data_IF_866601174265
#
_entry.id   IF_866601174265
#
_cell.length_a   1.000
_cell.length_b   1.000
_cell.length_c   1.000
_cell.angle_alpha   90.00
_cell.angle_beta   90.00
_cell.angle_gamma   90.00
#
_symmetry.space_group_name_H-M   'P 1'
#
loop_
_entity.id
_entity.type
_entity.pdbx_description
1 polymer ?
#
# COMPACT_ATOMS: atom_id res chain seq x y z
N UNK A 1 2.68 -5.59 -27.28
CA UNK A 1 2.72 -6.08 -26.27
C UNK A 1 2.12 -4.94 -25.15
N UNK A 2 1.84 -5.30 -24.47
CA UNK A 2 1.80 -3.38 -23.53
C UNK A 2 2.93 -3.13 -22.13
N UNK A 3 2.60 -1.95 -22.35
CA UNK A 3 3.96 -1.56 -21.83
C UNK A 3 3.47 -0.76 -20.39
N UNK A 4 3.81 -1.68 -19.15
CA UNK A 4 3.62 -0.92 -17.85
C UNK A 4 4.70 -0.56 -16.82
N UNK A 5 4.43 0.78 -16.28
CA UNK A 5 5.18 1.66 -15.87
C UNK A 5 5.42 1.99 -14.19
N UNK A 6 6.01 1.62 -13.91
CA UNK A 6 5.48 1.75 -12.31
C UNK A 6 6.78 2.38 -11.94
N UNK A 7 6.69 3.14 -10.96
CA UNK A 7 7.48 4.66 -10.07
C UNK A 7 7.51 3.81 -8.72
N UNK A 8 8.61 3.45 -8.30
CA UNK A 8 9.02 3.05 -6.98
C UNK A 8 8.59 1.39 -7.16
N UNK A 9 9.35 1.10 -8.41
CA UNK A 9 9.22 -0.49 -8.30
C UNK A 9 10.14 -1.33 -7.19
N UNK A 10 11.34 -0.62 -6.96
CA UNK A 10 11.53 -1.87 -5.61
C UNK A 10 11.07 -1.66 -4.24
N UNK A 11 9.97 -1.99 -4.53
CA UNK A 11 8.92 -2.50 -3.05
C UNK A 11 7.79 -3.05 -2.83
N UNK A 12 7.19 -3.25 -1.97
CA UNK A 12 6.33 -4.30 -2.19
C UNK A 12 5.54 -4.91 -3.48
N UNK A 13 4.30 -3.31 -3.61
CA UNK A 13 3.61 -3.88 -4.55
C UNK A 13 4.43 -3.76 -5.80
N UNK A 14 5.49 -3.38 -6.36
CA UNK A 14 6.46 -3.32 -7.20
C UNK A 14 7.07 -4.61 -7.54
N UNK A 15 7.12 -5.48 -6.74
CA UNK A 15 8.07 -6.66 -6.71
C UNK A 15 6.50 -7.71 -7.35
N UNK A 16 5.20 -7.96 -6.37
CA UNK A 16 4.60 -9.06 -6.32
C UNK A 16 3.69 -8.35 -7.95
N UNK A 17 3.41 -7.47 -8.30
CA UNK A 17 2.98 -7.23 -9.28
C UNK A 17 3.82 -7.61 -10.61
N UNK A 18 5.25 -6.68 -10.71
CA UNK A 18 6.33 -7.41 -11.21
C UNK A 18 6.56 -8.35 -12.07
N UNK A 19 6.10 -9.59 -10.95
CA UNK A 19 6.28 -11.24 -10.61
C UNK A 19 5.07 -11.40 -11.73
N UNK A 20 4.22 -11.03 -11.07
CA UNK A 20 2.40 -11.52 -11.99
C UNK A 20 2.71 -11.33 -13.11
N UNK A 21 2.83 -9.94 -13.56
CA UNK A 21 2.99 -9.17 -15.19
C UNK A 21 3.89 -10.48 -15.82
N UNK A 22 4.83 -10.67 -15.81
CA UNK A 22 6.24 -11.33 -16.37
C UNK A 22 5.49 -12.82 -15.84
N UNK A 23 5.01 -13.43 -14.98
CA UNK A 23 4.53 -14.58 -15.04
C UNK A 23 3.48 -15.34 -16.09
N UNK A 24 2.28 -14.02 -16.38
CA UNK A 24 1.25 -14.66 -16.92
C UNK A 24 0.85 -13.78 -17.39
N UNK A 25 1.54 -12.92 -18.31
CA UNK A 25 0.79 -12.24 -19.52
C UNK A 25 2.24 -11.96 -20.16
N UNK A 26 1.79 -11.57 -21.58
CA UNK A 26 3.18 -11.16 -22.39
C UNK A 26 3.63 -9.66 -22.05
N UNK A 27 3.68 -9.03 -21.25
CA UNK A 27 3.51 -7.28 -21.29
C UNK A 27 4.94 -7.18 -20.71
N UNK A 28 5.41 -6.13 -20.74
CA UNK A 28 7.06 -5.32 -20.40
C UNK A 28 6.33 -4.74 -19.25
N UNK A 29 7.63 -4.62 -18.66
CA UNK A 29 7.81 -3.82 -16.75
C UNK A 29 8.33 -3.02 -17.23
N UNK A 30 8.75 -1.57 -17.16
CA UNK A 30 9.47 -0.65 -16.92
C UNK A 30 9.61 -0.30 -15.61
N UNK A 31 10.43 -0.74 -14.82
CA UNK A 31 10.65 -0.09 -13.72
C UNK A 31 11.77 0.81 -13.28
N UNK A 32 11.01 1.76 -12.19
CA UNK A 32 12.16 3.10 -11.57
C UNK A 32 12.16 2.70 -9.98
N UNK A 33 13.23 2.92 -9.99
CA UNK A 33 13.71 3.50 -8.25
C UNK A 33 15.22 3.35 -8.49
N UNK A 34 15.29 3.74 -7.21
CA UNK A 34 16.73 4.19 -6.66
C UNK A 34 17.98 2.69 -6.50
N UNK A 35 17.05 1.18 -6.50
CA UNK A 35 18.04 0.29 -6.03
C UNK A 35 17.10 -0.89 -6.46
N UNK A 36 17.55 -1.74 -6.68
CA UNK A 36 17.02 -3.39 -7.38
C UNK A 36 16.87 -4.61 -6.26
N UNK A 37 17.06 -4.50 -4.76
CA UNK A 37 17.42 -5.72 -3.96
C UNK A 37 15.96 -6.37 -4.02
N UNK A 38 15.17 -5.52 -3.86
CA UNK A 38 13.35 -6.12 -3.59
C UNK A 38 13.10 -6.53 -4.54
N UNK A 39 13.99 -6.62 -5.73
CA UNK A 39 13.02 -7.16 -6.91
C UNK A 39 13.71 -8.73 -7.31
N UNK A 40 14.67 -8.94 -6.76
CA UNK A 40 15.60 -10.32 -6.86
C UNK A 40 16.01 -11.00 -8.55
N UNK A 41 15.46 -11.85 -8.60
CA UNK A 41 15.86 -12.41 -10.46
C UNK A 41 14.77 -12.10 -11.22
N UNK A 42 14.00 -10.92 -10.64
CA UNK A 42 12.63 -10.34 -11.37
C UNK A 42 13.73 -9.43 -12.81
N UNK A 43 14.81 -8.37 -12.65
CA UNK A 43 15.57 -7.87 -13.40
C UNK A 43 16.53 -8.51 -14.48
N UNK A 44 16.45 -9.55 -14.23
CA UNK A 44 17.45 -10.57 -15.54
C UNK A 44 16.24 -11.24 -16.51
N UNK A 45 14.74 -10.93 -16.08
CA UNK A 45 13.59 -11.06 -17.15
C UNK A 45 14.07 -10.51 -18.52
N UNK A 46 13.68 -11.16 -19.62
CA UNK A 46 14.04 -10.16 -20.75
C UNK A 46 12.82 -9.19 -20.58
N UNK A 47 11.72 -8.95 -20.33
CA UNK A 47 10.36 -8.25 -20.25
C UNK A 47 11.01 -7.13 -19.28
N UNK A 48 11.39 -7.65 -18.34
CA UNK A 48 12.05 -6.52 -17.52
C UNK A 48 12.64 -5.54 -17.10
N UNK A 49 12.59 -4.26 -17.20
CA UNK A 49 13.16 -2.82 -17.82
C UNK A 49 13.67 -1.90 -16.36
N UNK A 50 14.37 -2.43 -15.90
CA UNK A 50 14.73 -1.57 -14.50
C UNK A 50 15.41 -0.07 -14.99
N UNK A 51 15.40 0.86 -14.66
CA UNK A 51 16.52 1.82 -14.78
C UNK A 51 16.14 2.82 -13.52
N UNK A 52 17.21 3.23 -13.27
CA UNK A 52 17.44 4.10 -12.23
C UNK A 52 16.84 5.14 -12.49
N UNK A 53 16.49 5.83 -11.42
CA UNK A 53 16.01 7.23 -10.69
C UNK A 53 14.88 7.73 -9.59
N UNK A 54 14.60 8.97 -9.37
CA UNK A 54 14.28 9.87 -8.37
C UNK A 54 12.97 10.67 -9.17
N UNK A 55 12.01 10.40 -8.95
CA UNK A 55 10.47 11.28 -9.26
C UNK A 55 10.70 12.85 -8.91
N UNK A 56 11.66 13.47 -8.27
CA UNK A 56 11.53 14.61 -7.70
C UNK A 56 13.26 15.34 -8.40
N UNK A 57 13.59 14.22 -8.92
CA UNK A 57 15.28 15.09 -9.94
C UNK A 57 14.82 14.77 -11.26
N UNK A 58 14.52 13.36 -11.68
CA UNK A 58 15.15 13.17 -13.15
C UNK A 58 13.49 13.15 -14.17
N UNK A 59 13.06 14.39 -13.61
CA UNK A 59 11.77 15.02 -14.52
C UNK A 59 11.57 14.49 -16.08
N UNK A 60 12.55 14.76 -16.54
CA UNK A 60 12.74 14.88 -18.09
C UNK A 60 12.90 13.12 -18.58
N UNK A 61 13.30 12.01 -17.35
CA UNK A 61 13.29 10.76 -17.70
C UNK A 61 12.41 10.02 -16.76
N UNK A 62 11.44 10.65 -16.55
CA UNK A 62 10.19 10.28 -15.80
C UNK A 62 9.30 10.66 -16.83
N UNK A 63 9.18 11.63 -17.87
CA UNK A 63 8.29 12.09 -18.49
C UNK A 63 8.27 11.48 -20.10
N UNK A 64 9.65 11.03 -20.14
CA UNK A 64 10.17 10.25 -21.50
C UNK A 64 9.26 8.51 -20.93
N UNK A 65 9.64 8.21 -19.81
CA UNK A 65 9.01 6.57 -19.74
C UNK A 65 7.43 6.82 -19.66
N UNK A 66 6.58 7.91 -19.41
CA UNK A 66 5.37 8.31 -19.47
C UNK A 66 4.88 7.72 -20.98
N UNK A 67 5.66 8.97 -22.05
CA UNK A 67 5.38 8.83 -22.78
C UNK A 67 5.40 7.65 -23.72
N UNK A 68 6.58 6.82 -23.57
CA UNK A 68 6.87 5.45 -23.96
C UNK A 68 5.86 4.57 -23.47
N UNK A 69 5.22 4.23 -22.51
CA UNK A 69 4.46 3.37 -21.88
C UNK A 69 2.94 3.64 -21.90
N UNK A 70 2.13 2.70 -21.85
CA UNK A 70 0.44 2.73 -22.02
C UNK A 70 -0.29 2.66 -20.68
N UNK A 71 0.25 2.00 -19.88
CA UNK A 71 -0.56 2.23 -18.05
C UNK A 71 0.96 2.49 -17.24
N UNK A 72 0.66 3.86 -16.66
CA UNK A 72 1.55 4.24 -15.45
C UNK A 72 1.14 4.34 -13.86
N UNK A 73 1.48 3.49 -13.21
CA UNK A 73 1.70 2.97 -11.57
C UNK A 73 2.61 3.89 -10.85
N UNK A 74 2.28 4.96 -10.28
CA UNK A 74 3.23 5.94 -9.52
C UNK A 74 2.85 5.83 -8.16
N UNK A 75 3.82 4.36 -7.61
CA UNK A 75 3.90 4.19 -6.42
C UNK A 75 4.50 5.16 -5.31
N UNK A 76 5.69 5.87 -5.52
CA UNK A 76 6.08 6.66 -4.76
C UNK A 76 5.36 7.95 -3.96
N UNK A 77 5.40 7.50 -2.41
CA UNK A 77 4.96 7.97 -1.85
C UNK A 77 5.25 7.96 -0.12
N UNK A 78 4.88 8.98 0.88
CA UNK A 78 5.15 8.47 2.29
C UNK A 78 3.90 8.04 2.81
N UNK A 79 3.99 7.04 3.13
CA UNK A 79 2.77 6.24 3.79
C UNK A 79 2.85 5.59 5.09
N UNK A 80 3.80 6.37 5.75
CA UNK A 80 3.96 5.61 7.22
C UNK A 80 3.82 7.23 8.11
N UNK A 81 2.50 6.79 9.53
CA UNK A 81 1.83 7.64 9.85
C UNK A 81 2.47 8.34 11.01
N UNK A 82 3.40 7.73 11.37
CA UNK A 82 4.71 8.85 12.41
C UNK A 82 5.41 10.05 11.73
N UNK A 83 5.50 10.01 10.38
CA UNK A 83 6.12 11.19 9.41
C UNK A 83 4.56 11.88 9.37
N UNK A 84 3.37 11.96 8.93
CA UNK A 84 2.82 12.78 8.60
C UNK A 84 2.65 13.75 10.02
N UNK A 85 2.88 13.16 11.34
CA UNK A 85 3.03 13.95 12.30
C UNK A 85 4.42 14.56 12.56
N UNK A 86 5.09 14.17 12.24
CA UNK A 86 6.92 14.76 12.80
C UNK A 86 7.25 15.29 11.42
N UNK A 87 7.01 15.12 10.15
CA UNK A 87 6.96 16.25 8.86
C UNK A 87 6.19 16.12 7.95
N UNK A 88 5.37 16.78 8.47
CA UNK A 88 3.77 16.81 7.12
C UNK A 88 3.87 17.56 6.04
N UNK A 89 5.07 18.52 5.90
CA UNK A 89 5.75 18.96 4.56
C UNK A 89 5.76 18.09 3.41
N UNK A 90 6.87 17.25 4.11
CA UNK A 90 7.47 16.63 3.39
C UNK A 90 6.55 15.45 2.51
N UNK A 91 5.85 15.00 3.43
CA UNK A 91 4.73 14.26 2.74
C UNK A 91 3.79 15.09 1.82
N UNK A 92 3.38 16.27 1.74
CA UNK A 92 2.62 17.08 1.15
C UNK A 92 3.55 17.21 -0.53
N UNK A 93 4.57 17.16 0.27
CA UNK A 93 6.21 17.49 -1.38
C UNK A 93 6.18 16.17 -1.87
N UNK A 94 5.81 15.30 -1.46
CA UNK A 94 6.65 14.00 -2.28
C UNK A 94 5.27 13.59 -2.60
N UNK A 95 3.78 12.96 -1.90
CA UNK A 95 2.35 12.60 -1.89
C UNK A 95 1.81 13.19 -3.06
N UNK A 96 1.53 14.57 -3.14
CA UNK A 96 0.61 15.12 -4.04
C UNK A 96 2.15 16.11 -5.16
N UNK A 97 2.72 17.29 -4.38
CA UNK A 97 3.44 17.93 -5.66
C UNK A 97 4.31 17.33 -6.45
N UNK A 98 5.27 16.34 -6.17
CA UNK A 98 5.66 15.36 -7.20
C UNK A 98 5.27 14.50 -7.95
N UNK A 99 3.84 14.23 -7.37
CA UNK A 99 3.08 12.98 -8.46
C UNK A 99 2.32 13.73 -9.50
N UNK A 100 1.73 15.03 -9.10
CA UNK A 100 0.92 15.92 -9.52
C UNK A 100 1.71 16.07 -11.22
N UNK A 101 3.14 16.18 -11.47
CA UNK A 101 3.79 16.26 -12.79
C UNK A 101 3.31 15.08 -13.51
N UNK A 102 3.35 13.78 -12.67
CA UNK A 102 3.50 12.61 -13.36
C UNK A 102 2.14 12.58 -13.86
N UNK A 103 0.75 12.58 -13.22
CA UNK A 103 -0.70 12.88 -13.69
C UNK A 103 -0.71 13.44 -14.90
N UNK A 104 -0.06 14.71 -14.71
CA UNK A 104 -0.46 16.26 -16.27
C UNK A 104 0.40 15.23 -17.26
N UNK A 105 1.38 14.52 -17.35
CA UNK A 105 2.37 14.02 -18.29
C UNK A 105 1.28 12.63 -19.02
N UNK A 106 0.45 11.66 -17.56
CA UNK A 106 -0.67 10.84 -18.16
C UNK A 106 -1.38 11.54 -18.85
N UNK A 107 -2.11 12.81 -18.76
CA UNK A 107 -2.85 13.53 -19.25
C UNK A 107 -2.22 14.20 -20.58
N UNK A 108 -1.34 14.78 -20.67
CA UNK A 108 -0.53 15.32 -21.86
C UNK A 108 -0.63 14.04 -23.48
N UNK A 109 -0.06 13.10 -22.55
CA UNK A 109 0.13 11.58 -23.70
C UNK A 109 -0.98 10.76 -23.65
N UNK A 110 -2.24 11.17 -22.97
CA UNK A 110 -3.38 9.99 -23.69
C UNK A 110 -2.95 8.15 -22.19
N UNK A 111 -2.84 8.88 -21.20
CA UNK A 111 -1.89 7.45 -20.85
C UNK A 111 -2.85 6.43 -19.93
N UNK A 112 -2.90 5.43 -19.31
CA UNK A 112 -4.02 5.00 -18.36
C UNK A 112 -3.32 5.40 -17.04
N UNK A 113 -3.90 6.18 -16.44
CA UNK A 113 -3.13 6.34 -15.08
C UNK A 113 -4.00 5.32 -13.92
N UNK A 114 -2.97 4.25 -13.40
CA UNK A 114 -3.62 3.54 -12.36
C UNK A 114 -3.23 3.78 -10.86
N UNK A 115 -3.76 4.94 -10.55
CA UNK A 115 -3.14 6.00 -9.31
C UNK A 115 -3.10 5.00 -7.95
N UNK A 116 -2.34 4.41 -6.97
CA UNK A 116 -2.96 3.98 -5.95
C UNK A 116 -3.28 5.46 -5.17
N UNK A 117 -4.66 5.43 -4.76
CA UNK A 117 -5.42 6.69 -3.45
C UNK A 117 -5.25 5.13 -2.52
N UNK A 118 -5.98 5.73 -1.77
CA UNK A 118 -5.56 5.29 0.10
C UNK A 118 -6.98 5.16 0.50
N UNK A 119 -7.13 3.98 1.44
CA UNK A 119 -8.27 3.66 2.16
C UNK A 119 -8.31 4.32 3.82
N UNK A 120 -7.13 5.60 3.30
CA UNK A 120 -7.01 6.84 4.57
C UNK A 120 -8.22 8.04 4.18
N UNK A 121 -8.29 7.65 2.88
CA UNK A 121 -8.99 8.98 2.42
C UNK A 121 -10.54 9.30 3.03
N UNK A 122 -11.27 7.94 3.23
CA UNK A 122 -12.56 7.68 4.35
C UNK A 122 -11.96 8.64 5.06
N UNK A 123 -10.98 8.32 6.34
CA UNK A 123 -10.79 9.39 7.11
C UNK A 123 -11.36 8.82 8.06
N UNK A 124 -12.45 9.05 9.03
CA UNK A 124 -13.16 8.95 10.47
C UNK A 124 -14.45 8.90 9.51
N UNK A 125 -14.77 7.85 8.85
CA UNK A 125 -16.58 7.80 7.97
C UNK A 125 -16.81 6.70 8.97
N UNK A 126 -18.46 6.79 9.10
CA UNK A 126 -18.87 6.16 10.33
C UNK A 126 -19.70 5.17 9.30
N UNK A 127 -19.74 5.23 8.15
CA UNK A 127 -20.50 4.04 7.20
C UNK A 127 -20.18 2.73 7.88
N UNK A 128 -20.42 1.81 7.65
CA UNK A 128 -20.85 0.14 8.23
C UNK A 128 -19.63 -0.46 7.11
N UNK A 129 -19.90 0.15 6.10
CA UNK A 129 -18.18 -0.05 4.83
C UNK A 129 -18.62 1.09 4.16
N UNK A 130 -16.62 1.26 3.87
CA UNK A 130 -16.73 2.43 3.11
C UNK A 130 -17.13 2.36 1.76
N UNK A 131 -18.10 2.81 1.04
CA UNK A 131 -18.66 3.02 -0.53
C UNK A 131 -17.40 4.03 -1.34
N UNK A 132 -16.66 3.26 -2.12
CA UNK A 132 -15.86 4.34 -2.94
C UNK A 132 -16.80 5.70 -3.36
N UNK A 133 -17.96 5.25 -4.09
CA UNK A 133 -18.90 5.90 -4.59
C UNK A 133 -20.03 6.49 -3.27
N UNK A 134 -19.93 6.32 -2.92
CA UNK A 134 -21.06 7.17 -1.62
C UNK A 134 -20.55 7.53 -0.31
N UNK A 135 -19.86 7.08 0.21
CA UNK A 135 -19.30 7.84 1.41
C UNK A 135 -18.50 9.20 2.09
N UNK A 136 -18.88 9.82 2.91
CA UNK A 136 -18.75 11.16 3.50
C UNK A 136 -16.97 11.23 3.38
N UNK A 137 -16.58 11.64 3.82
CA UNK A 137 -15.02 11.54 3.95
C UNK A 137 -14.60 12.65 4.95
N UNK A 138 -14.50 12.20 6.35
CA UNK A 138 -14.16 12.94 7.20
C UNK A 138 -12.94 12.48 8.09
N UNK A 139 -12.24 14.25 8.52
CA UNK A 139 -11.14 14.36 8.64
C UNK A 139 -11.36 15.17 9.87
N UNK A 140 -10.29 15.50 10.60
CA UNK A 140 -10.23 16.06 11.88
C UNK A 140 -9.81 17.78 11.82
N UNK A 141 -9.58 18.31 12.77
CA UNK A 141 -9.34 19.51 12.65
C UNK A 141 -7.83 19.73 11.82
N UNK A 142 -7.17 21.21 11.41
CA UNK A 142 -6.40 21.52 11.30
C UNK A 142 -4.50 21.72 12.33
N UNK A 143 -5.59 21.62 13.45
CA UNK A 143 -4.25 21.04 14.70
C UNK A 143 -4.07 19.49 14.47
N UNK A 144 -4.46 18.62 13.74
CA UNK A 144 -4.35 17.27 13.61
C UNK A 144 -3.85 17.18 12.46
N UNK A 145 -2.44 17.56 12.09
CA UNK A 145 -1.26 17.27 10.94
C UNK A 145 -1.35 15.51 10.42
N UNK A 146 -1.96 14.74 11.35
CA UNK A 146 -1.79 13.37 10.79
C UNK A 146 -2.94 13.62 9.66
N UNK A 147 -3.67 14.31 9.49
CA UNK A 147 -4.68 14.13 8.21
C UNK A 147 -3.97 14.96 7.29
N UNK A 148 -2.71 15.33 6.95
CA UNK A 148 -2.13 15.68 5.31
C UNK A 148 -2.22 14.59 5.04
N UNK A 149 -1.71 13.76 5.04
CA UNK A 149 -1.88 12.36 4.04
C UNK A 149 -3.14 11.91 3.58
N UNK A 150 -4.18 11.99 3.94
CA UNK A 150 -5.74 11.59 3.69
C UNK A 150 -5.79 12.91 2.81
N UNK A 151 -6.06 14.41 3.01
CA UNK A 151 -6.26 15.29 2.50
C UNK A 151 -5.38 15.05 1.03
N UNK A 152 -3.95 15.23 1.48
CA UNK A 152 -3.40 15.31 -0.15
C UNK A 152 -3.76 14.10 -0.99
N UNK A 153 -4.45 12.86 -0.73
CA UNK A 153 -4.35 11.63 -1.78
C UNK A 153 -5.92 12.10 -2.18
N UNK A 154 -6.56 12.69 -1.23
CA UNK A 154 -8.06 13.14 -1.47
C UNK A 154 -8.23 14.08 -2.51
N UNK A 155 -7.04 15.17 -2.25
CA UNK A 155 -6.94 16.59 -3.28
C UNK A 155 -6.34 15.57 -4.39
N UNK A 156 -5.71 14.82 -4.47
CA UNK A 156 -5.29 14.09 -5.81
C UNK A 156 -6.01 13.02 -6.49
N UNK A 157 -6.61 12.47 -5.97
CA UNK A 157 -8.07 11.77 -6.23
C UNK A 157 -9.06 12.63 -7.28
N UNK A 158 -9.22 13.94 -6.83
CA UNK A 158 -10.39 15.01 -7.03
C UNK A 158 -9.53 15.83 -8.44
N UNK A 159 -8.19 16.20 -8.15
CA UNK A 159 -7.47 16.38 -9.30
C UNK A 159 -7.62 15.63 -10.62
N UNK A 160 -7.13 14.02 -10.31
CA UNK A 160 -7.13 13.52 -11.30
C UNK A 160 -8.51 13.02 -12.15
N UNK A 161 -9.67 13.15 -11.17
CA UNK A 161 -11.22 12.97 -11.45
C UNK A 161 -11.96 14.70 -12.19
N UNK A 162 -11.09 15.54 -11.96
CA UNK A 162 -11.57 16.52 -12.67
C UNK A 162 -10.48 16.22 -14.32
N UNK A 163 -9.33 15.77 -14.33
CA UNK A 163 -9.04 15.59 -15.71
C UNK A 163 -9.68 14.43 -16.20
N UNK A 164 -10.27 13.31 -15.74
CA UNK A 164 -11.09 12.28 -16.29
C UNK A 164 -12.40 13.14 -17.04
N UNK A 165 -12.93 13.78 -16.15
CA UNK A 165 -13.90 14.68 -17.16
C UNK A 165 -13.57 15.65 -17.81
N UNK A 166 -12.48 15.70 -18.76
CA UNK A 166 -11.24 16.27 -19.72
C UNK A 166 -11.09 14.91 -20.35
N UNK A 167 -10.97 13.66 -20.36
CA UNK A 167 -10.72 12.30 -20.88
C UNK A 167 -9.71 11.70 -20.44
N UNK A 168 -9.26 12.29 -19.75
CA UNK A 168 -8.10 11.28 -18.89
C UNK A 168 -8.80 9.53 -18.36
N UNK A 169 -8.00 8.45 -19.66
CA UNK A 169 -8.31 7.67 -18.85
C UNK A 169 -7.50 7.00 -17.09
N UNK A 170 -8.43 6.91 -16.57
CA UNK A 170 -7.83 6.61 -15.22
C UNK A 170 -8.87 5.63 -14.04
N UNK A 171 -8.34 4.90 -12.92
CA UNK A 171 -8.68 4.10 -12.60
C UNK A 171 -7.94 4.77 -10.69
N UNK A 172 -8.79 4.68 -10.04
CA UNK A 172 -8.11 5.15 -8.31
C UNK A 172 -8.03 3.58 -8.07
N UNK A 173 -6.94 3.37 -7.36
CA UNK A 173 -7.56 2.10 -6.18
C UNK A 173 -7.06 2.39 -4.87
N UNK A 174 -7.53 1.34 -3.97
CA UNK A 174 -7.98 1.82 -2.52
C UNK A 174 -7.19 0.56 -1.82
N UNK A 175 -6.17 0.18 -1.72
CA UNK A 175 -5.87 -1.01 -0.82
C UNK A 175 -5.45 -0.55 0.62
N UNK A 176 -6.51 -2.19 1.07
CA UNK A 176 -6.80 -1.72 2.26
C UNK A 176 -6.38 -3.13 3.38
N UNK A 177 -4.79 -2.53 4.22
CA UNK A 177 -3.76 -3.48 4.91
C UNK A 177 -3.59 -4.13 3.97
N UNK A 178 -2.86 -4.45 2.63
CA UNK A 178 -2.00 -5.37 2.21
C UNK A 178 -1.02 -6.41 2.84
N UNK A 179 -1.15 -6.94 2.85
CA UNK A 179 0.27 -8.34 3.73
C UNK A 179 -0.03 -9.35 2.73
N UNK A 180 2.02 -9.83 3.17
CA UNK A 180 2.81 -11.20 2.40
C UNK A 180 4.11 -10.67 2.74
N UNK A 181 4.56 -11.72 1.54
CA UNK A 181 6.01 -11.52 1.76
C UNK A 181 6.59 -9.97 1.36
N UNK A 182 7.79 -9.63 1.79
CA UNK A 182 8.69 -8.87 1.29
C UNK A 182 7.65 -7.64 1.43
N UNK A 183 7.59 -7.53 2.81
CA UNK A 183 6.96 -6.42 3.55
C UNK A 183 7.97 -4.97 3.20
N UNK A 184 7.50 -3.91 3.11
CA UNK A 184 8.43 -2.83 2.70
C UNK A 184 8.78 -2.66 4.64
N UNK A 185 9.93 -1.79 4.29
CA UNK A 185 10.29 -0.61 5.81
C UNK A 185 9.44 -0.12 6.35
N UNK A 186 9.55 0.09 7.78
CA UNK A 186 8.57 1.21 8.05
C UNK A 186 8.59 2.38 7.78
N UNK A 187 9.93 2.71 7.07
CA UNK A 187 10.76 4.13 6.78
C UNK A 187 10.41 4.14 4.99
N UNK A 188 10.06 3.06 4.44
CA UNK A 188 9.93 2.89 2.93
C UNK A 188 9.20 4.02 2.57
N UNK A 189 9.40 5.25 1.62
CA UNK A 189 8.45 6.12 0.87
C UNK A 189 7.80 5.68 -0.05
N UNK A 190 6.83 4.29 -0.34
CA UNK A 190 6.37 3.57 -1.11
C UNK A 190 4.78 2.84 -0.62
N UNK A 191 3.74 2.95 -1.43
CA UNK A 191 2.38 2.80 -0.65
C UNK A 191 2.55 1.03 -1.15
N UNK A 192 1.81 0.46 -0.07
CA UNK A 192 1.53 -0.93 -0.38
C UNK A 192 1.26 -1.41 1.07
N UNK A 193 2.50 -2.06 1.79
CA UNK A 193 2.44 -3.22 2.77
C UNK A 193 1.94 -2.08 4.20
N UNK A 194 0.83 -3.32 4.60
CA UNK A 194 0.56 -2.55 6.12
C UNK A 194 1.47 -2.44 6.87
N UNK A 195 1.59 -1.55 7.32
CA UNK A 195 3.10 -0.75 8.62
C UNK A 195 2.69 -1.69 10.00
N UNK A 196 1.81 -2.06 10.45
CA UNK A 196 1.17 -2.12 11.70
C UNK A 196 1.78 -3.98 11.96
N UNK A 197 1.48 -4.15 10.73
CA UNK A 197 2.09 -6.29 10.01
C UNK A 197 3.44 -6.29 10.35
N UNK A 198 4.30 -5.08 9.71
CA UNK A 198 5.34 -4.83 9.70
C UNK A 198 6.07 -4.52 11.01
N UNK A 199 5.26 -3.60 11.44
CA UNK A 199 5.69 -3.40 12.96
C UNK A 199 5.63 -4.33 14.04
N UNK A 200 4.84 -4.91 13.90
CA UNK A 200 4.42 -6.09 15.00
C UNK A 200 5.54 -7.19 14.78
N UNK A 201 5.51 -7.60 13.30
CA UNK A 201 6.94 -8.84 13.16
C UNK A 201 8.04 -8.76 13.60
N UNK A 202 8.98 -7.12 13.36
CA UNK A 202 9.72 -6.56 13.42
C UNK A 202 10.23 -6.65 15.21
N UNK A 203 9.38 -6.44 15.61
CA UNK A 203 9.24 -6.64 17.45
C UNK A 203 9.35 -8.23 18.06
N UNK A 204 8.76 -8.47 17.07
CA UNK A 204 7.99 -10.09 17.48
C UNK A 204 9.69 -10.57 17.39
N UNK A 205 10.11 -10.65 16.27
CA UNK A 205 11.40 -11.07 16.05
C UNK A 205 12.43 -10.79 16.51
N UNK A 206 12.55 -9.87 17.28
CA UNK A 206 13.82 -8.82 17.95
C UNK A 206 13.52 -9.16 19.70
N UNK A 207 12.31 -9.64 20.02
CA UNK A 207 11.56 -9.85 21.02
C UNK A 207 11.56 -8.55 22.23
N UNK A 208 10.70 -7.34 21.24
CA UNK A 208 10.51 -6.73 21.66
C UNK A 208 8.96 -6.18 22.24
N UNK A 209 8.13 -5.60 22.99
CA UNK A 209 7.28 -5.60 23.40
C UNK A 209 6.18 -4.48 22.48
N UNK A 210 5.21 -4.99 22.08
CA UNK A 210 4.17 -4.53 21.01
C UNK A 210 3.24 -3.48 22.06
N UNK A 211 3.28 -2.34 21.02
CA UNK A 211 2.14 -1.45 22.07
C UNK A 211 1.22 -1.60 21.47
N UNK A 212 -0.36 -1.58 22.14
CA UNK A 212 -1.49 -1.44 22.12
C UNK A 212 -2.05 0.30 22.12
N UNK A 213 -2.20 0.73 21.13
CA UNK A 213 -2.59 2.33 21.33
C UNK A 213 -4.23 2.28 21.36
N UNK A 214 -4.20 3.25 22.53
CA UNK A 214 -6.09 3.16 23.23
C UNK A 214 -6.49 1.92 23.12
N UNK A 215 -5.51 0.46 24.32
CA UNK A 215 -6.03 -0.27 23.99
C UNK A 215 -6.20 -1.47 22.55
N UNK A 216 -6.08 -1.29 21.18
CA UNK A 216 -5.90 -2.30 20.58
C UNK A 216 -7.30 -2.71 20.11
N UNK A 217 -8.61 -1.95 20.38
CA UNK A 217 -9.84 -1.86 19.77
C UNK A 217 -10.47 -2.00 18.65
N UNK A 218 -9.45 -1.06 17.98
CA UNK A 218 -9.84 -0.82 16.49
C UNK A 218 -9.19 -2.04 15.60
N UNK A 219 -10.56 -1.79 14.87
CA UNK A 219 -10.36 -3.14 13.96
C UNK A 219 -10.49 -2.20 12.02
N UNK A 220 -9.77 -3.71 11.97
CA UNK A 220 -8.92 -3.07 10.30
C UNK A 220 -9.21 -4.35 9.31
N UNK A 221 -9.58 -4.52 7.69
CA UNK A 221 -9.31 -5.17 6.90
C UNK A 221 -8.43 -5.68 6.60
N UNK A 222 -7.71 -6.82 6.37
CA UNK A 222 -6.49 -7.08 5.84
C UNK A 222 -6.33 -8.40 5.10
N UNK A 223 -5.78 -8.11 3.72
CA UNK A 223 -5.78 -8.32 2.67
C UNK A 223 -4.32 -9.40 2.09
N UNK A 224 -4.15 -10.56 1.66
CA UNK A 224 -3.09 -10.98 1.23
C UNK A 224 -3.07 -10.48 -0.15
N UNK A 225 -1.45 -10.63 -0.15
CA UNK A 225 -1.06 -9.79 -1.53
C UNK A 225 -1.52 -9.97 -2.90
N UNK A 226 -1.49 -11.37 -2.85
CA UNK A 226 -2.29 -12.43 -3.88
C UNK A 226 -3.46 -11.91 -4.63
N UNK A 227 -4.11 -11.59 -3.35
CA UNK A 227 -5.91 -11.09 -3.80
C UNK A 227 -5.74 -9.83 -4.20
N UNK A 228 -4.97 -8.79 -3.61
CA UNK A 228 -4.10 -7.19 -4.29
C UNK A 228 -3.91 -7.20 -5.58
N UNK A 229 -3.37 -7.96 -5.87
CA UNK A 229 -2.17 -8.20 -7.24
C UNK A 229 -3.71 -8.83 -7.98
N UNK A 230 -4.36 -9.73 -7.74
CA UNK A 230 -5.00 -10.00 -9.02
C UNK A 230 -6.11 -9.00 -9.09
N UNK A 231 -6.74 -8.46 -8.16
CA UNK A 231 -7.35 -7.15 -8.83
C UNK A 231 -6.58 -5.92 -9.65
N UNK A 232 -5.22 -5.58 -9.52
CA UNK A 232 -4.62 -5.44 -9.81
C UNK A 232 -4.28 -5.19 -11.62
N UNK A 233 -4.43 -6.77 -11.81
CA UNK A 233 -3.92 -7.03 -13.06
C UNK A 233 -4.97 -7.30 -14.15
N UNK A 234 -6.88 -7.03 -13.10
CA UNK A 234 -7.58 -7.16 -13.95
C UNK A 234 -7.57 -5.11 -14.02
N UNK A 235 -7.64 -4.62 -13.48
CA UNK A 235 -7.33 -2.70 -13.53
C UNK A 235 -6.62 -2.57 -14.95
N UNK A 236 -5.25 -2.83 -14.72
CA UNK A 236 -4.19 -3.06 -15.63
C UNK A 236 -5.04 -3.51 -17.10
N UNK A 237 -5.31 -4.79 -17.06
CA UNK A 237 -6.04 -5.44 -18.23
C UNK A 237 -6.80 -4.86 -19.31
N UNK A 238 -8.17 -4.03 -18.52
CA UNK A 238 -8.87 -2.92 -18.33
C UNK A 238 -9.74 -3.36 -19.85
N UNK A 239 -10.07 -4.68 -19.80
CA UNK A 239 -11.02 -5.40 -20.68
C UNK A 239 -12.00 -4.36 -21.00
N UNK A 240 -12.51 -4.00 -22.10
CA UNK A 240 -13.27 -3.42 -22.61
C UNK A 240 -13.66 -1.87 -21.98
N UNK A 241 -12.95 -1.69 -21.17
CA UNK A 241 -12.11 -0.11 -20.74
C UNK A 241 -12.83 -0.16 -20.03
N UNK A 242 -13.50 -1.16 -18.88
CA UNK A 242 -14.30 -1.24 -17.40
C UNK A 242 -13.60 -1.11 -16.34
N UNK A 243 -12.28 -0.44 -16.41
CA UNK A 243 -11.92 0.38 -15.31
C UNK A 243 -11.79 1.63 -15.33
N UNK A 244 -12.04 2.27 -16.43
CA UNK A 244 -11.62 3.59 -16.51
C UNK A 244 -12.71 4.74 -16.00
N UNK A 245 -12.10 5.21 -15.15
CA UNK A 245 -13.56 6.16 -14.42
C UNK A 245 -13.69 6.10 -13.11
N UNK A 246 -13.04 4.63 -12.69
CA UNK A 246 -13.71 3.76 -11.64
C UNK A 246 -12.79 4.08 -10.34
N UNK A 247 -13.28 3.98 -9.29
CA UNK A 247 -12.61 4.01 -7.83
C UNK A 247 -12.75 2.65 -7.65
N UNK A 248 -11.70 2.28 -7.22
CA UNK A 248 -12.11 0.52 -6.46
C UNK A 248 -11.54 0.29 -4.76
N UNK A 249 -12.25 -0.33 -4.01
CA UNK A 249 -11.72 -0.63 -2.67
C UNK A 249 -11.01 -2.25 -3.13
N UNK A 250 -9.77 -2.15 -2.59
CA UNK A 250 -9.13 -3.55 -3.01
C UNK A 250 -8.95 -4.25 -1.54
N UNK A 251 -9.72 -4.80 -1.06
CA UNK A 251 -9.44 -5.64 0.31
C UNK A 251 -10.11 -6.65 0.53
N UNK A 252 -9.65 -7.52 1.64
CA UNK A 252 -10.76 -8.66 1.80
C UNK A 252 -12.13 -8.25 3.36
N UNK A 253 -13.05 -7.94 3.29
CA UNK A 253 -13.70 -7.16 4.32
C UNK A 253 -13.99 -8.86 5.19
N UNK A 254 -14.05 -9.35 4.72
CA UNK A 254 -14.02 -11.12 5.84
C UNK A 254 -12.48 -10.81 6.81
N UNK A 255 -12.28 -10.66 6.47
CA UNK A 255 -10.75 -10.30 7.31
C UNK A 255 -10.55 -9.47 8.63
N UNK A 256 -11.68 -9.28 9.13
CA UNK A 256 -12.06 -7.96 10.05
C UNK A 256 -11.71 -8.26 11.09
N UNK A 257 -10.49 -7.69 11.51
CA UNK A 257 -9.96 -7.80 12.78
C UNK A 257 -9.34 -7.05 13.91
N UNK A 258 -9.16 -6.85 15.23
CA UNK A 258 -8.68 -5.38 15.75
C UNK A 258 -7.29 -5.62 15.71
N UNK A 259 -6.54 -4.87 16.37
CA UNK A 259 -4.91 -4.15 16.53
C UNK A 259 -4.55 -5.66 17.34
N UNK A 260 -5.57 -5.64 18.35
CA UNK A 260 -5.21 -6.64 19.71
C UNK A 260 -5.07 -8.03 19.10
N UNK A 261 -6.06 -8.33 18.14
CA UNK A 261 -6.63 -9.73 17.72
C UNK A 261 -5.36 -10.05 16.83
N UNK A 262 -4.79 -8.99 16.15
CA UNK A 262 -3.62 -9.19 15.45
C UNK A 262 -2.69 -9.90 16.14
N UNK A 263 -2.24 -8.92 17.14
CA UNK A 263 -0.91 -9.27 17.89
C UNK A 263 -1.15 -10.57 18.57
N UNK A 264 -1.96 -11.02 18.88
CA UNK A 264 -2.30 -12.31 19.33
C UNK A 264 -2.13 -13.33 18.37
N UNK A 265 -2.83 -13.37 17.21
CA UNK A 265 -2.61 -14.03 16.20
C UNK A 265 -1.12 -14.37 15.55
N UNK A 266 -0.42 -12.96 15.33
CA UNK A 266 1.16 -13.12 15.17
C UNK A 266 1.82 -13.57 16.15
N UNK A 267 1.78 -13.62 17.41
CA UNK A 267 2.19 -14.02 18.71
C UNK A 267 2.04 -16.01 18.54
N UNK A 268 0.94 -16.33 18.74
CA UNK A 268 0.94 -17.64 18.37
C UNK A 268 1.37 -18.23 17.11
N UNK A 269 1.12 -17.97 15.71
CA UNK A 269 2.34 -18.16 14.79
C UNK A 269 3.39 -18.34 14.89
N UNK A 270 4.07 -17.43 15.35
CA UNK A 270 5.62 -17.25 15.67
C UNK A 270 6.06 -17.91 16.95
N UNK A 271 5.07 -18.79 17.74
CA UNK A 271 5.63 -19.70 18.66
C UNK A 271 4.95 -21.32 17.72
N UNK A 272 4.90 -21.24 16.83
CA UNK A 272 5.01 -22.51 15.90
C UNK A 272 6.16 -22.62 14.93
N UNK A 273 7.24 -21.90 15.19
CA UNK A 273 8.55 -21.63 14.50
C UNK A 273 9.84 -21.53 15.40
N UNK A 274 10.51 -22.44 14.90
CA UNK A 274 11.69 -22.37 15.58
C UNK A 274 12.24 -21.15 15.83
N UNK A 275 12.42 -20.56 14.23
CA UNK A 275 13.27 -19.53 13.91
C UNK A 275 12.90 -17.71 14.80
N UNK A 276 11.57 -18.17 15.70
CA UNK A 276 11.26 -17.70 15.87
C UNK A 276 10.47 -17.49 17.36
N UNK A 277 10.31 -18.44 17.50
CA UNK A 277 9.69 -18.82 19.48
C UNK A 277 10.10 -17.82 20.47
N UNK A 278 11.25 -18.46 20.25
CA UNK A 278 12.54 -17.78 21.65
C UNK A 278 12.11 -16.34 21.36
N UNK A 279 12.32 -15.48 20.68
CA UNK A 279 12.19 -13.90 20.78
C UNK A 279 10.36 -13.84 20.82
N UNK A 280 9.54 -14.45 20.51
CA UNK A 280 8.08 -14.35 20.71
C UNK A 280 7.81 -14.20 22.05
N UNK A 281 8.43 -15.16 23.09
CA UNK A 281 8.16 -15.47 24.31
C UNK A 281 8.46 -14.20 25.16
N UNK A 282 9.64 -13.69 24.65
CA UNK A 282 9.85 -12.28 25.71
C UNK A 282 8.85 -11.12 25.59
N UNK A 283 8.07 -11.36 24.35
CA UNK A 283 6.94 -10.07 23.56
C UNK A 283 6.09 -10.03 24.69
N UNK A 284 5.59 -8.71 25.54
CA UNK A 284 4.48 -8.40 26.03
C UNK A 284 3.67 -7.12 25.30
N UNK A 285 2.47 -7.37 25.39
CA UNK A 285 1.69 -6.53 24.59
C UNK A 285 1.50 -5.34 26.28
N UNK A 286 1.56 -3.91 25.77
CA UNK A 286 2.10 -3.04 26.30
C UNK A 286 0.71 -2.14 25.78
N UNK A 287 -0.71 -1.35 26.74
CA UNK A 287 -1.58 -0.76 26.46
C UNK A 287 -0.80 0.75 26.70
N UNK A 288 -0.75 1.72 25.86
CA UNK A 288 -0.38 3.15 25.62
C UNK A 288 -1.43 3.99 25.09
N UNK A 289 -1.57 5.26 25.39
CA UNK A 289 -2.23 5.87 24.06
C UNK A 289 -1.67 6.51 23.70
N UNK A 290 -2.54 7.01 22.69
CA UNK A 290 -2.20 7.71 20.92
C UNK A 290 -1.35 9.11 21.42
N UNK A 291 -1.86 9.73 21.99
CA UNK A 291 -1.08 10.82 22.23
C UNK A 291 0.18 10.28 23.06
N UNK A 292 0.53 9.62 23.85
CA UNK A 292 2.34 9.16 24.23
C UNK A 292 3.15 8.16 23.20
N UNK A 293 1.92 7.30 21.90
CA UNK A 293 2.83 6.51 21.05
C UNK A 293 2.97 7.17 19.90
N UNK A 294 1.66 8.70 19.28
CA UNK A 294 2.04 9.12 18.09
C UNK A 294 2.05 10.64 18.28
N UNK A 295 2.58 10.96 19.49
CA UNK A 295 2.37 12.59 19.82
C UNK A 295 1.09 13.22 19.62
N UNK A 296 1.33 14.61 20.52
CA UNK A 296 0.18 15.70 20.58
C UNK A 296 -0.56 15.53 18.87
N UNK A 297 -1.64 14.89 18.72
CA UNK A 297 -2.52 15.40 17.21
C UNK A 297 -2.81 14.42 16.60
N UNK A 298 -2.76 13.11 17.25
CA UNK A 298 -3.08 11.90 16.90
C UNK A 298 -4.44 11.79 16.96
N UNK A 299 -5.22 11.12 15.77
CA UNK A 299 -6.44 10.75 16.06
C UNK A 299 -6.90 9.35 15.00
N UNK A 300 -7.55 8.39 15.75
CA UNK A 300 -7.86 7.22 14.89
C UNK A 300 -9.37 6.71 14.36
N UNK A 301 -8.96 5.54 13.49
CA UNK A 301 -10.52 5.48 13.14
C UNK A 301 -11.09 3.86 13.45
N UNK A 302 -12.09 3.97 14.29
CA UNK A 302 -12.42 3.09 14.74
C UNK A 302 -12.59 1.61 13.79
N UNK A 303 -13.79 1.27 12.65
CA UNK A 303 -13.92 0.18 12.33
C UNK A 303 -13.76 0.33 10.60
N UNK A 304 -12.56 0.24 10.08
CA UNK A 304 -12.51 0.00 8.48
C UNK A 304 -12.84 -1.49 7.53
N UNK A 305 -14.12 -1.58 7.25
CA UNK A 305 -14.41 -1.92 6.33
C UNK A 305 -14.08 -1.55 4.95
N UNK A 306 -14.29 -1.97 4.16
CA UNK A 306 -13.99 -2.03 2.05
C UNK A 306 -15.43 -2.57 1.55
N UNK A 307 -16.40 -1.81 1.43
CA UNK A 307 -17.16 -2.03 0.66
C UNK A 307 -16.23 -2.60 -0.82
N UNK A 308 -16.85 -3.31 -1.64
CA UNK A 308 -15.81 -4.19 -2.54
C UNK A 308 -17.12 -4.59 -3.83
N UNK A 309 -18.56 -4.20 -3.62
CA UNK A 309 -19.05 -4.75 -4.68
C UNK A 309 -18.92 -4.62 -6.31
N UNK A 310 -18.39 -2.91 -6.22
CA UNK A 310 -17.91 -2.55 -7.91
C UNK A 310 -16.93 -3.45 -7.96
N UNK A 311 -15.77 -3.67 -6.99
CA UNK A 311 -14.72 -4.57 -7.71
C UNK A 311 -15.23 -5.76 -8.18
N UNK A 312 -15.94 -6.78 -7.24
CA UNK A 312 -16.24 -7.73 -8.07
C UNK A 312 -17.04 -7.94 -8.92
N UNK A 313 -17.77 -7.04 -9.41
CA UNK A 313 -18.70 -6.98 -10.44
C UNK A 313 -18.69 -7.03 -11.61
N UNK A 314 -17.34 -5.68 -11.65
CA UNK A 314 -16.88 -4.99 -12.36
C UNK A 314 -15.49 -5.68 -12.92
N UNK A 315 -14.72 -5.78 -11.97
CA UNK A 315 -13.44 -6.97 -12.87
C UNK A 315 -13.33 -8.46 -12.37
N UNK A 316 -14.90 -8.97 -12.34
CA UNK A 316 -15.11 -10.27 -11.92
C UNK A 316 -13.88 -10.95 -10.80
N UNK A 317 -13.79 -10.46 -9.58
CA UNK A 317 -12.54 -10.36 -9.03
C UNK A 317 -13.03 -10.57 -7.35
N UNK A 318 -12.70 -11.40 -6.85
CA UNK A 318 -13.38 -11.67 -5.33
C UNK A 318 -11.98 -12.64 -4.61
N UNK A 319 -11.94 -11.96 -3.52
CA UNK A 319 -10.63 -11.91 -2.05
C UNK A 319 -10.74 -13.31 -1.81
N UNK A 320 -9.34 -14.61 -1.72
CA UNK A 320 -9.64 -16.10 -1.56
C UNK A 320 -8.63 -16.24 -0.58
N UNK A 321 -8.26 -15.77 0.24
CA UNK A 321 -7.24 -16.04 1.22
C UNK A 321 -7.97 -15.15 2.48
N UNK A 322 -7.89 -16.27 3.59
CA UNK A 322 -8.20 -16.39 4.68
C UNK A 322 -7.14 -15.22 5.73
N UNK A 323 -7.08 -14.50 6.81
CA UNK A 323 -6.24 -13.87 7.34
C UNK A 323 -5.35 -14.75 8.36
N UNK A 324 -5.49 -16.36 8.54
CA UNK A 324 -4.29 -16.99 8.84
C UNK A 324 -3.15 -17.70 7.89
N UNK A 325 -4.03 -17.87 6.49
CA UNK A 325 -3.14 -18.19 5.52
C UNK A 325 -2.63 -16.69 5.56
N UNK A 326 -2.43 -15.56 5.30
CA UNK A 326 -1.99 -14.41 4.70
C UNK A 326 -0.80 -14.45 5.49
N UNK A 327 -1.19 -14.67 7.09
CA UNK A 327 -0.26 -14.49 8.34
C UNK A 327 0.71 -15.57 8.07
N UNK A 328 0.41 -16.71 7.89
CA UNK A 328 1.34 -18.28 7.34
C UNK A 328 2.26 -17.74 6.69
N UNK A 329 1.37 -17.16 5.56
CA UNK A 329 2.97 -17.21 4.29
C UNK A 329 3.74 -16.12 4.74
N UNK A 330 3.80 -14.62 5.15
CA UNK A 330 4.43 -13.98 5.77
C UNK A 330 6.02 -14.77 6.55
N UNK A 331 5.51 -15.70 7.66
CA UNK A 331 6.43 -16.40 8.58
C UNK A 331 6.89 -17.16 7.92
N UNK A 332 6.22 -18.01 7.19
CA UNK A 332 7.09 -18.64 6.08
C UNK A 332 8.23 -18.30 5.51
N UNK A 333 7.88 -17.16 4.69
CA UNK A 333 8.73 -16.16 3.67
C UNK A 333 10.33 -15.67 4.54
N UNK A 334 10.02 -14.95 6.00
CA UNK A 334 10.75 -14.80 6.69
C UNK A 334 11.51 -15.80 7.55
N UNK A 335 11.23 -16.49 7.43
CA UNK A 335 12.12 -17.66 8.33
C UNK A 335 13.52 -18.18 8.24
N UNK A 336 13.46 -18.08 6.86
CA UNK A 336 15.34 -17.90 6.00
C UNK A 336 15.59 -16.73 6.34
N UNK A 337 15.10 -15.57 6.43
CA UNK A 337 15.19 -14.32 6.23
C UNK A 337 15.42 -13.17 7.75
N UNK A 338 15.58 -14.33 9.07
CA UNK A 338 15.25 -13.37 10.03
C UNK A 338 16.17 -12.09 10.38
N UNK A 339 17.12 -11.52 9.57
CA UNK A 339 17.80 -10.49 9.52
C UNK A 339 17.07 -9.47 8.88
N UNK A 340 16.24 -9.98 7.99
CA UNK A 340 15.64 -9.14 7.10
C UNK A 340 14.21 -8.76 8.15
N UNK A 341 13.89 -9.74 8.40
CA UNK A 341 12.47 -9.53 9.45
C UNK A 341 12.57 -8.50 10.37
N UNK A 342 13.95 -8.62 11.33
CA UNK A 342 14.27 -7.59 11.83
C UNK A 342 14.68 -6.25 11.53
N UNK A 343 15.22 -6.01 10.16
CA UNK A 343 15.12 -4.36 9.70
C UNK A 343 13.75 -3.96 9.48
N UNK A 344 13.22 -4.32 9.19
CA UNK A 344 11.66 -4.08 8.96
C UNK A 344 11.41 -2.90 10.07
N UNK A 345 11.65 -2.69 11.15
CA UNK A 345 11.70 -1.59 12.03
C UNK A 345 13.15 -0.58 12.34
N UNK A 346 14.39 -0.98 11.77
CA UNK A 346 15.18 -0.19 11.66
C UNK A 346 15.23 0.94 11.23
N UNK A 347 15.58 1.80 11.31
CA UNK A 347 16.52 2.97 10.77
C UNK A 347 17.98 2.76 9.79
N UNK A 348 18.15 2.72 8.74
CA UNK A 348 19.44 2.31 8.38
C UNK A 348 19.61 3.80 8.20
#
# INVERSE_FOLDING_TARGET
MKKVLILGVNGFIGHHLSKRILETTDWEVFGMDMQTERLGDLVNHERMHFFEGDITINKEWVEYHVKKCDVILPLVAIATPATYVKQPLRVFELDFEANLPIVRSAVKYGKHLVFPSTSEVYGMCADEQFDPDASALTYGPINKPRWIYACSKQLMDRVIWGYGMEGLNFTLFRPFNWIGPGLDSIYTPKEGSSRVVTQFLGHIVRGENISLVDGGAQKRAFTDIDDGISALMKIIENKNGIATGKIYNIGNPTNNFSVRELAHKMLALAAEYPEYAESAKKVQLVETSSGAYYGSGYQDVQNRVPKIDNTKQELNWAPQSTFDEALRKIFEAYRGHVAEARALVEQN
#
